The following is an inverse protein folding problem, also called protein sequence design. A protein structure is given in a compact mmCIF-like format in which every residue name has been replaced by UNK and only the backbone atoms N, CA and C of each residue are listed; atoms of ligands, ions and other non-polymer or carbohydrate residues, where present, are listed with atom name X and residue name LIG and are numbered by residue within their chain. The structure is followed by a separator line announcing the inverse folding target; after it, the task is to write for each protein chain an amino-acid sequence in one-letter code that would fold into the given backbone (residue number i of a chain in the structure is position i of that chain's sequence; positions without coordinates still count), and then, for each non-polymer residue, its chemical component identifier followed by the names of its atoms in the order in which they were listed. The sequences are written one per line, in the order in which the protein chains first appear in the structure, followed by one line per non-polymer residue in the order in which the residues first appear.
data_IF_492018655967
#
_entry.id   IF_492018655967
#
_cell.length_a   1.000
_cell.length_b   1.000
_cell.length_c   1.000
_cell.angle_alpha   90.00
_cell.angle_beta   90.00
_cell.angle_gamma   90.00
#
_symmetry.space_group_name_H-M   'P 1'
#
loop_
_entity.id
_entity.type
_entity.pdbx_description
1 polymer ?
#
# COMPACT_ATOMS: atom_id res chain seq x y z
N UNK A 1 53.18 -2.71 -57.18
CA UNK A 1 52.11 -3.15 -56.30
C UNK A 1 51.44 -1.76 -56.01
N UNK A 2 50.13 -2.12 -56.19
CA UNK A 2 49.31 -0.47 -55.74
C UNK A 2 48.27 -1.38 -55.39
N UNK A 3 47.88 -1.13 -53.69
CA UNK A 3 46.90 -1.65 -53.34
C UNK A 3 45.38 -1.02 -53.52
N UNK A 4 44.11 -0.92 -53.90
CA UNK A 4 43.45 -0.18 -53.93
C UNK A 4 42.61 0.23 -52.28
N UNK A 5 42.07 1.12 -51.90
CA UNK A 5 41.41 1.77 -50.96
C UNK A 5 40.52 1.50 -51.11
N UNK A 6 40.04 0.96 -50.06
CA UNK A 6 38.27 1.11 -49.69
C UNK A 6 37.72 2.25 -49.41
N UNK A 7 36.70 2.72 -49.72
CA UNK A 7 36.03 3.98 -49.45
C UNK A 7 34.86 3.02 -48.56
N UNK A 8 34.66 2.70 -47.23
CA UNK A 8 33.43 2.33 -46.63
C UNK A 8 32.70 3.47 -46.45
N UNK A 9 31.43 3.43 -47.15
CA UNK A 9 30.04 4.46 -47.02
C UNK A 9 29.33 4.11 -45.88
N UNK A 10 29.53 5.44 -44.65
CA UNK A 10 29.04 5.66 -43.63
C UNK A 10 27.05 5.70 -43.93
N UNK A 11 26.37 4.23 -43.91
CA UNK A 11 24.74 4.53 -44.37
C UNK A 11 24.35 5.44 -42.73
N UNK A 12 23.85 5.92 -42.69
CA UNK A 12 23.10 6.74 -41.51
C UNK A 12 22.21 6.03 -41.02
N UNK A 13 22.73 5.77 -39.08
CA UNK A 13 22.00 5.61 -38.50
C UNK A 13 20.27 6.30 -38.07
N UNK A 14 19.78 6.54 -39.02
CA UNK A 14 18.25 7.02 -38.26
C UNK A 14 18.23 6.80 -36.63
N UNK A 15 17.77 8.17 -36.18
CA UNK A 15 17.59 7.63 -34.81
C UNK A 15 15.99 7.55 -34.80
N UNK A 16 15.60 6.40 -34.63
CA UNK A 16 14.26 6.34 -34.55
C UNK A 16 14.26 6.51 -32.67
N UNK A 17 13.50 7.75 -33.47
CA UNK A 17 13.05 8.44 -31.53
C UNK A 17 11.35 7.83 -31.42
N UNK A 18 11.39 6.42 -30.94
CA UNK A 18 10.47 5.61 -30.41
C UNK A 18 9.68 6.30 -29.34
N UNK A 19 8.56 7.09 -29.50
CA UNK A 19 7.97 7.44 -28.67
C UNK A 19 7.52 6.27 -27.98
N UNK A 20 8.11 6.56 -26.92
CA UNK A 20 7.83 5.41 -25.36
C UNK A 20 6.88 6.22 -24.78
N UNK A 21 5.69 5.99 -25.24
CA UNK A 21 4.28 5.40 -25.27
C UNK A 21 4.26 5.02 -23.62
N UNK A 22 4.74 5.40 -22.52
CA UNK A 22 4.85 4.80 -21.34
C UNK A 22 3.44 4.30 -21.48
N UNK A 23 2.94 2.86 -21.79
CA UNK A 23 1.77 2.23 -21.47
C UNK A 23 1.76 2.33 -20.04
N UNK A 24 0.41 3.56 -20.17
CA UNK A 24 -0.60 4.10 -19.04
C UNK A 24 -0.82 2.68 -18.47
N UNK A 25 -0.54 1.94 -17.05
CA UNK A 25 -0.83 1.13 -16.59
C UNK A 25 -2.48 1.52 -16.22
N UNK A 26 -3.21 0.83 -17.33
CA UNK A 26 -4.50 1.30 -16.57
C UNK A 26 -4.78 0.34 -15.28
N UNK A 27 -5.10 1.11 -14.44
CA UNK A 27 -5.79 0.31 -13.20
C UNK A 27 -6.92 0.97 -12.32
N UNK A 28 -7.50 -0.57 -12.49
CA UNK A 28 -9.01 -0.46 -12.57
C UNK A 28 -9.61 0.21 -10.69
N UNK A 29 -10.37 1.32 -11.25
CA UNK A 29 -10.64 1.86 -10.08
C UNK A 29 -12.26 0.66 -8.91
N UNK A 30 -11.59 0.47 -7.78
CA UNK A 30 -12.50 0.29 -6.96
C UNK A 30 -13.39 1.29 -6.46
N UNK A 31 -14.53 1.33 -5.64
CA UNK A 31 -15.43 2.18 -4.91
C UNK A 31 -14.53 1.50 -3.39
N UNK A 32 -14.89 3.09 -2.90
CA UNK A 32 -13.99 2.92 -1.36
C UNK A 32 -15.16 3.59 -0.54
N UNK A 33 -16.33 2.86 0.68
CA UNK A 33 -17.16 3.50 1.22
C UNK A 33 -15.97 4.29 2.53
N UNK A 34 -14.70 3.92 2.72
CA UNK A 34 -14.66 4.27 4.31
C UNK A 34 -14.31 5.67 4.39
N UNK A 35 -13.64 6.50 2.87
CA UNK A 35 -13.32 7.88 2.76
C UNK A 35 -13.04 7.65 1.43
N UNK A 36 -12.95 9.34 0.95
CA UNK A 36 -13.03 9.77 -0.40
C UNK A 36 -11.17 9.88 -0.90
N UNK A 37 -10.54 8.82 -0.57
CA UNK A 37 -9.63 8.57 -1.59
C UNK A 37 -9.75 7.44 -2.69
N UNK A 38 -9.29 7.92 -4.21
CA UNK A 38 -9.19 7.64 -4.98
C UNK A 38 -8.44 5.91 -4.81
N UNK A 39 -9.32 4.74 -4.85
CA UNK A 39 -8.80 3.17 -4.67
C UNK A 39 -8.65 2.75 -5.77
N UNK A 40 -7.47 2.01 -5.78
CA UNK A 40 -7.38 1.13 -7.49
C UNK A 40 -7.21 0.07 -7.04
N UNK A 41 -7.35 -1.61 -7.62
CA UNK A 41 -7.15 -2.39 -7.84
C UNK A 41 -5.63 -3.02 -8.82
N UNK A 42 -5.32 -3.71 -8.09
CA UNK A 42 -3.89 -4.76 -8.71
C UNK A 42 -3.86 -6.28 -8.36
N UNK A 43 -3.49 -6.73 -9.55
CA UNK A 43 -3.29 -8.49 -9.24
C UNK A 43 -2.34 -8.37 -8.73
N UNK A 44 -1.01 -7.79 -8.98
CA UNK A 44 0.20 -8.44 -8.55
C UNK A 44 0.92 -6.92 -8.08
N UNK A 45 0.18 -6.84 -6.57
CA UNK A 45 1.17 -5.93 -5.50
C UNK A 45 1.41 -6.89 -4.69
N UNK A 46 2.95 -6.30 -4.38
CA UNK A 46 3.57 -6.79 -2.80
C UNK A 46 2.92 -7.07 -1.97
N UNK A 47 2.45 -6.18 -1.75
CA UNK A 47 1.39 -5.88 -0.40
C UNK A 47 0.17 -5.74 -1.04
N UNK A 48 -1.24 -6.81 0.25
CA UNK A 48 -2.29 -6.54 -0.08
C UNK A 48 -3.25 -5.68 -0.09
N UNK A 49 -2.40 -4.53 0.32
CA UNK A 49 -3.20 -3.23 0.25
C UNK A 49 -1.76 -2.40 0.80
N UNK A 50 -2.03 -0.99 0.07
CA UNK A 50 -1.16 0.21 0.21
C UNK A 50 -1.91 1.73 0.21
N UNK A 51 -1.47 2.29 1.35
CA UNK A 51 -1.75 3.82 1.29
C UNK A 51 0.18 4.51 0.76
N UNK A 52 -0.48 5.36 -0.27
CA UNK A 52 0.76 6.06 -0.57
C UNK A 52 0.38 7.20 -1.46
N UNK A 53 1.03 8.82 -1.48
CA UNK A 53 1.25 9.76 -2.55
C UNK A 53 0.81 9.02 -3.99
N UNK A 54 0.39 9.03 -5.14
CA UNK A 54 1.00 9.54 -6.43
C UNK A 54 2.00 10.55 -6.83
N UNK A 55 2.32 10.50 -8.03
CA UNK A 55 3.18 11.33 -8.38
C UNK A 55 3.04 12.98 -8.29
N UNK A 56 1.77 13.12 -8.04
CA UNK A 56 1.52 14.72 -8.26
C UNK A 56 0.82 15.08 -6.52
N UNK A 57 1.73 13.98 -5.42
CA UNK A 57 1.10 14.14 -4.17
C UNK A 57 -0.50 14.08 -3.69
N UNK A 58 -1.24 13.85 -5.02
CA UNK A 58 -2.68 13.05 -4.45
C UNK A 58 -2.64 11.79 -3.78
N UNK A 59 -3.53 11.86 -2.66
CA UNK A 59 -3.79 10.49 -2.08
C UNK A 59 -4.37 9.56 -2.54
N UNK A 60 -4.03 8.30 -2.95
CA UNK A 60 -4.08 6.99 -3.83
C UNK A 60 -4.04 5.51 -2.55
N UNK A 61 -5.09 4.52 -2.91
CA UNK A 61 -5.13 3.65 -2.19
C UNK A 61 -5.09 2.68 -3.42
N UNK A 62 -4.28 1.20 -3.00
CA UNK A 62 -4.12 -0.07 -3.81
C UNK A 62 -4.60 -0.75 -3.29
N UNK A 63 -5.39 -2.02 -3.76
CA UNK A 63 -5.83 -3.49 -3.27
C UNK A 63 -5.42 -3.94 -4.16
N UNK A 64 -4.80 -5.44 -3.42
CA UNK A 64 -5.12 -6.92 -4.08
C UNK A 64 -6.45 -6.48 -4.79
N UNK A 65 -6.46 -7.05 -6.26
CA UNK A 65 -7.61 -7.55 -6.61
C UNK A 65 -8.15 -8.84 -6.36
N UNK A 66 -7.08 -9.91 -5.54
CA UNK A 66 -8.03 -10.81 -5.22
C UNK A 66 -8.13 -11.33 -4.17
N UNK A 67 -7.73 -10.35 -3.55
CA UNK A 67 -8.30 -10.22 -1.76
C UNK A 67 -9.38 -9.83 -1.73
N UNK A 68 -10.02 -8.92 -2.48
CA UNK A 68 -11.31 -7.91 -2.74
C UNK A 68 -12.34 -8.87 -3.38
N UNK A 69 -11.68 -9.82 -4.60
CA UNK A 69 -12.74 -11.05 -5.03
C UNK A 69 -13.13 -12.70 -4.22
N UNK A 70 -11.49 -12.76 -3.56
CA UNK A 70 -11.68 -14.59 -2.27
C UNK A 70 -11.68 -14.09 -1.33
N UNK A 71 -11.53 -12.85 -0.75
CA UNK A 71 -12.01 -12.56 0.78
C UNK A 71 -12.77 -11.40 1.02
N UNK A 72 -13.73 -11.30 0.54
CA UNK A 72 -14.64 -9.59 0.82
C UNK A 72 -14.28 -9.09 2.06
N UNK A 73 -14.52 -9.93 3.14
CA UNK A 73 -14.39 -9.47 4.44
C UNK A 73 -13.22 -8.87 4.72
N UNK A 74 -12.10 -9.38 4.91
CA UNK A 74 -10.79 -9.17 4.55
C UNK A 74 -10.64 -8.14 3.53
N UNK A 75 -11.07 -8.05 2.56
CA UNK A 75 -10.52 -7.15 1.72
C UNK A 75 -11.31 -5.45 2.38
N UNK A 76 -12.77 -5.44 2.50
CA UNK A 76 -12.79 -4.36 3.38
C UNK A 76 -12.75 -3.81 4.90
N UNK A 77 -11.40 -4.70 5.42
CA UNK A 77 -10.77 -4.64 6.86
C UNK A 77 -9.74 -3.62 6.28
N UNK A 78 -9.13 -4.35 5.16
CA UNK A 78 -8.02 -3.31 4.34
C UNK A 78 -8.23 -2.32 3.91
N UNK A 79 -9.28 -2.25 3.17
CA UNK A 79 -9.75 -0.57 2.58
C UNK A 79 -9.97 0.17 3.85
N UNK A 80 -10.48 0.25 4.79
CA UNK A 80 -11.13 0.79 6.05
C UNK A 80 -9.50 1.01 6.78
N UNK A 81 -8.51 0.30 7.04
CA UNK A 81 -7.68 0.40 7.09
C UNK A 81 -6.42 1.45 6.37
N UNK A 82 -5.80 1.01 5.42
CA UNK A 82 -5.54 2.06 3.93
C UNK A 82 -6.14 3.56 4.38
N UNK A 83 -7.42 3.75 4.81
CA UNK A 83 -8.39 4.89 4.24
C UNK A 83 -8.10 5.69 6.28
N UNK A 84 -7.78 4.41 7.08
CA UNK A 84 -7.45 5.29 8.21
C UNK A 84 -6.25 5.91 8.07
N UNK A 85 -4.94 5.06 7.16
CA UNK A 85 -3.52 5.67 7.06
C UNK A 85 -3.79 7.12 6.68
N UNK A 86 -4.25 7.54 5.91
CA UNK A 86 -4.87 8.74 5.15
C UNK A 86 -5.43 9.97 6.02
N UNK A 87 -6.48 9.20 6.69
CA UNK A 87 -7.28 10.30 7.82
C UNK A 87 -6.46 10.29 8.72
N UNK A 88 -5.75 9.70 9.56
CA UNK A 88 -5.14 9.80 10.52
C UNK A 88 -3.62 11.06 10.37
N UNK A 89 -3.69 11.10 8.88
CA UNK A 89 -2.07 11.67 8.29
C UNK A 89 -0.72 11.07 8.62
N UNK A 90 -0.64 9.48 8.55
CA UNK A 90 0.07 8.85 8.54
C UNK A 90 0.85 8.87 7.43
N UNK A 91 0.40 8.93 6.42
CA UNK A 91 1.06 8.78 4.79
C UNK A 91 2.00 10.31 4.40
N UNK A 92 1.07 11.22 5.11
CA UNK A 92 1.90 12.62 4.71
C UNK A 92 3.20 12.99 5.86
N UNK A 93 2.90 12.28 7.10
CA UNK A 93 3.83 12.39 7.89
C UNK A 93 5.33 11.45 7.67
N UNK A 94 4.89 9.96 7.05
CA UNK A 94 6.07 9.04 6.64
C UNK A 94 6.94 10.03 5.29
N UNK A 95 6.02 10.94 4.81
CA UNK A 95 6.63 11.42 3.50
C UNK A 95 7.38 12.32 3.91
N UNK A 96 6.68 13.09 4.75
CA UNK A 96 7.58 14.66 5.44
C UNK A 96 9.05 14.15 6.30
N UNK A 97 8.15 13.38 7.15
CA UNK A 97 9.62 13.02 8.54
C UNK A 97 10.01 12.07 7.78
N UNK A 98 10.28 11.21 7.11
CA UNK A 98 11.04 9.93 6.65
C UNK A 98 11.73 10.11 5.55
N UNK A 99 11.12 10.55 4.04
CA UNK A 99 11.78 10.23 2.47
C UNK A 99 12.45 10.88 2.78
N UNK A 100 13.40 11.48 3.72
CA UNK A 100 15.00 11.96 3.50
C UNK A 100 15.92 11.34 3.92
N UNK A 101 15.39 10.65 4.87
CA UNK A 101 16.17 9.48 5.70
C UNK A 101 16.77 8.19 5.38
N UNK A 102 18.41 8.48 4.97
CA UNK A 102 18.68 7.14 4.33
C UNK A 102 18.75 5.90 5.60
N UNK A 103 19.27 4.55 5.26
CA UNK A 103 18.81 3.38 5.55
C UNK A 103 18.97 2.78 6.98
N UNK A 104 19.69 3.64 7.67
CA UNK A 104 19.99 3.52 8.87
C UNK A 104 18.99 4.31 10.32
N UNK A 105 17.83 5.10 10.13
CA UNK A 105 17.41 6.08 11.27
C UNK A 105 15.72 4.80 10.65
N UNK A 106 15.56 3.59 9.66
CA UNK A 106 14.70 2.78 10.12
C UNK A 106 14.30 2.33 11.47
N UNK A 107 15.66 1.93 12.07
CA UNK A 107 15.68 1.41 13.57
C UNK A 107 14.57 2.70 14.76
N UNK A 108 15.05 3.64 14.16
CA UNK A 108 14.49 5.04 15.15
C UNK A 108 13.34 5.18 15.43
N UNK A 109 12.61 5.32 13.74
CA UNK A 109 11.06 5.12 13.26
C UNK A 109 10.09 4.15 13.24
N UNK A 110 10.85 2.74 13.88
CA UNK A 110 10.31 1.37 14.06
C UNK A 110 9.05 1.90 14.90
N UNK A 111 9.30 2.04 16.07
CA UNK A 111 8.22 2.75 17.41
C UNK A 111 6.86 3.40 16.73
N UNK A 112 7.34 4.54 16.20
CA UNK A 112 6.78 4.98 15.40
C UNK A 112 5.77 4.46 14.31
N UNK A 113 6.36 3.63 13.35
CA UNK A 113 5.66 2.60 12.42
C UNK A 113 5.02 2.06 12.92
N UNK A 114 5.33 1.26 14.30
CA UNK A 114 4.49 0.02 15.14
C UNK A 114 2.85 1.32 15.58
N UNK A 115 3.04 1.96 15.75
CA UNK A 115 2.23 2.67 16.52
C UNK A 115 1.11 3.00 15.49
N UNK A 116 1.46 4.01 14.54
CA UNK A 116 0.67 4.18 12.91
C UNK A 116 -0.56 2.86 12.96
N UNK A 117 -0.13 1.54 12.70
CA UNK A 117 -0.43 0.04 12.32
C UNK A 117 -1.40 0.25 13.50
N UNK A 118 -1.07 0.26 14.70
CA UNK A 118 -1.79 -0.10 15.57
C UNK A 118 -3.20 1.20 15.54
N UNK A 119 -2.88 2.25 15.61
CA UNK A 119 -3.64 3.53 15.07
C UNK A 119 -4.77 3.10 14.15
N UNK A 120 -4.11 2.80 13.22
CA UNK A 120 -5.07 2.16 11.71
C UNK A 120 -6.16 1.18 11.77
N UNK A 121 -5.55 -0.02 12.74
CA UNK A 121 -6.26 -0.85 13.11
C UNK A 121 -7.58 -0.51 13.80
N UNK A 122 -7.50 0.69 15.23
CA UNK A 122 -8.33 0.63 16.13
C UNK A 122 -9.57 1.67 14.94
N UNK A 123 -8.85 2.58 14.25
CA UNK A 123 -9.54 3.76 13.37
C UNK A 123 -10.47 2.37 12.31
N UNK A 124 -9.84 2.00 11.76
CA UNK A 124 -10.54 0.38 10.92
C UNK A 124 -12.11 -0.03 11.72
N UNK A 125 -11.51 -0.79 12.83
CA UNK A 125 -12.38 -1.22 13.51
C UNK A 125 -14.15 -0.21 14.21
N UNK A 126 -13.60 1.35 14.25
CA UNK A 126 -14.92 1.92 14.12
C UNK A 126 -15.18 2.48 13.15
N UNK A 127 -14.20 2.57 12.15
CA UNK A 127 -15.35 2.62 10.64
C UNK A 127 -15.99 1.55 10.34
N UNK A 128 -15.68 0.34 10.33
CA UNK A 128 -16.74 -0.83 10.35
C UNK A 128 -17.72 -0.84 10.90
N UNK A 129 -17.81 -0.79 12.14
CA UNK A 129 -18.73 -1.08 13.24
C UNK A 129 -19.91 0.44 12.89
N UNK A 130 -19.50 1.27 12.34
CA UNK A 130 -20.02 2.76 11.97
C UNK A 130 -21.18 1.99 10.91
N UNK A 131 -20.67 0.78 10.13
CA UNK A 131 -21.13 0.34 9.13
C UNK A 131 -22.25 -0.54 9.32
N UNK A 132 -21.84 -1.34 10.66
CA UNK A 132 -22.35 -2.61 10.78
C UNK A 132 -21.89 -3.31 9.86
N UNK A 133 -20.56 -3.47 9.44
CA UNK A 133 -19.72 -4.20 9.24
C UNK A 133 -18.28 -5.23 9.98
N UNK A 134 -19.73 -6.08 11.06
CA UNK A 134 -18.78 -6.69 11.86
C UNK A 134 -17.71 -8.03 11.62
N UNK A 135 -18.64 -8.61 10.39
CA UNK A 135 -17.54 -9.89 9.77
C UNK A 135 -15.98 -8.86 8.87
N UNK A 136 -16.38 -8.11 8.89
CA UNK A 136 -14.69 -7.66 8.07
C UNK A 136 -14.16 -7.53 9.15
N UNK A 137 -14.52 -6.97 10.78
CA UNK A 137 -13.63 -6.89 11.52
C UNK A 137 -12.99 -8.22 11.69
N UNK A 138 -13.91 -9.12 12.42
CA UNK A 138 -13.34 -10.65 12.53
C UNK A 138 -12.67 -11.00 11.35
N UNK A 139 -12.76 -10.61 10.34
CA UNK A 139 -11.79 -11.14 9.16
C UNK A 139 -10.81 -10.28 9.20
N UNK A 140 -10.56 -9.30 9.77
CA UNK A 140 -9.28 -8.81 10.19
C UNK A 140 -8.31 -8.80 11.35
N UNK A 141 -9.12 -9.47 12.11
CA UNK A 141 -8.27 -10.28 13.16
C UNK A 141 -7.89 -11.43 13.20
N UNK A 142 -8.89 -12.54 12.38
CA UNK A 142 -7.96 -13.66 12.01
C UNK A 142 -7.21 -13.75 11.21
N UNK A 143 -7.03 -12.56 10.44
CA UNK A 143 -5.97 -12.53 9.30
C UNK A 143 -4.47 -12.34 10.08
N UNK A 144 -4.97 -11.64 11.55
CA UNK A 144 -3.54 -10.92 12.29
C UNK A 144 -3.27 -12.37 13.27
N UNK A 145 -4.07 -12.68 13.74
CA UNK A 145 -4.12 -14.07 14.31
C UNK A 145 -3.39 -14.96 13.35
N UNK A 146 -3.89 -15.28 12.20
CA UNK A 146 -2.83 -16.24 11.38
C UNK A 146 -1.28 -16.23 11.21
N UNK A 147 -0.76 -14.16 11.29
CA UNK A 147 0.35 -13.94 11.17
C UNK A 147 1.03 -14.60 12.14
N UNK A 148 0.45 -14.72 13.72
CA UNK A 148 1.19 -15.05 15.01
C UNK A 148 1.95 -14.25 16.07
N UNK A 149 3.22 -14.65 15.90
CA UNK A 149 4.05 -13.94 16.50
C UNK A 149 5.46 -13.00 15.21
N UNK A 150 4.95 -13.56 13.85
CA UNK A 150 5.60 -12.83 12.87
C UNK A 150 5.30 -11.49 13.01
N UNK A 151 6.16 -10.32 12.62
CA UNK A 151 5.48 -9.01 12.12
C UNK A 151 5.20 -9.05 10.81
N UNK A 152 4.02 -8.70 10.55
CA UNK A 152 3.04 -8.06 9.68
C UNK A 152 3.93 -7.12 8.27
N UNK A 153 5.22 -6.81 8.72
CA UNK A 153 5.70 -5.79 7.66
C UNK A 153 6.86 -5.69 8.21
N UNK A 154 8.28 -5.29 7.51
CA UNK A 154 9.50 -4.32 7.98
C UNK A 154 8.90 -3.37 9.03
N UNK A 155 9.57 -3.65 10.21
CA UNK A 155 9.03 -2.61 11.65
C UNK A 155 8.01 -2.84 11.99
N UNK A 156 7.06 -3.38 11.42
CA UNK A 156 5.18 -3.29 12.13
C UNK A 156 5.28 -4.21 13.10
N UNK A 157 4.43 -4.12 13.92
CA UNK A 157 3.87 -5.23 14.85
C UNK A 157 3.60 -6.45 14.25
N UNK A 158 3.80 -6.74 15.30
CA UNK A 158 3.45 -8.82 15.15
C UNK A 158 1.97 -8.78 15.03
N UNK A 159 1.53 -9.79 14.20
CA UNK A 159 0.39 -10.90 14.25
C UNK A 159 -0.63 -10.35 15.23
N UNK A 160 0.14 -11.10 16.48
CA UNK A 160 -0.69 -11.16 17.77
C UNK A 160 -0.53 -9.86 18.00
N UNK A 161 0.32 -8.95 18.09
CA UNK A 161 0.39 -7.55 18.72
C UNK A 161 -0.85 -6.67 18.04
N UNK A 162 -1.25 -6.92 17.17
CA UNK A 162 -2.11 -6.34 15.80
C UNK A 162 -3.38 -6.95 16.29
N UNK A 163 -3.96 -8.51 16.48
CA UNK A 163 -4.92 -9.13 17.15
C UNK A 163 -5.45 -8.35 18.16
N UNK A 164 -4.75 -8.61 19.01
CA UNK A 164 -5.01 -7.98 20.57
C UNK A 164 -5.24 -6.37 20.50
N UNK A 165 -4.38 -5.75 19.83
CA UNK A 165 -5.10 -4.17 19.55
C UNK A 165 -6.52 -4.24 18.87
N UNK A 166 -6.86 -5.05 18.07
CA UNK A 166 -8.08 -4.74 17.64
C UNK A 166 -9.41 -4.92 18.33
N UNK A 167 -9.26 -6.67 19.15
CA UNK A 167 -9.54 -6.45 20.55
C UNK A 167 -10.45 -6.18 21.25
N UNK A 168 -9.57 -5.20 22.02
CA UNK A 168 -9.37 -3.97 22.58
C UNK A 168 -10.05 -2.96 21.79
N UNK A 169 -9.69 -2.36 20.89
CA UNK A 169 -10.31 -1.53 20.17
C UNK A 169 -12.20 -1.68 20.05
N UNK A 170 -12.27 -2.99 20.10
CA UNK A 170 -13.52 -3.40 20.10
C UNK A 170 -14.50 -3.52 21.18
N UNK A 171 -13.93 -3.30 22.38
CA UNK A 171 -14.38 -3.70 23.56
C UNK A 171 -14.71 -2.22 23.91
N UNK A 172 -13.69 -1.37 23.60
CA UNK A 172 -13.63 0.62 23.85
C UNK A 172 -14.70 1.18 23.83
N UNK A 173 -15.35 0.80 22.77
CA UNK A 173 -16.78 1.39 22.41
C UNK A 173 -18.19 0.34 22.97
#
# INVERSE_FOLDING_TARGET
MRLPVLVAAIAGLGLFCGNSEAARMWMPKADNPYCDVTTYTLRDVPELAMSMLDSNGKPVIVVNAMTLTDQPAYGRFLMAHECCHHTLGHVGRFHEGFGHVGPQPFFYIAPALKQMELDADCCAVKLLRSKHELDSIEAGKAAMIAFGASPTGAYYPTGTERADNIAKCEAED
#
